data_IF_518509513603
#
_entry.id   IF_518509513603
#
_cell.length_a   1.000
_cell.length_b   1.000
_cell.length_c   1.000
_cell.angle_alpha   90.00
_cell.angle_beta   90.00
_cell.angle_gamma   90.00
#
_symmetry.space_group_name_H-M   'P 1'
#
loop_
_entity.id
_entity.type
_entity.pdbx_description
1 polymer ?
#
# COMPACT_ATOMS: atom_id res chain seq x y z
N UNK A 1 -15.37 -18.68 -17.97
CA UNK A 1 -14.45 -17.25 -17.62
C UNK A 1 -13.31 -17.20 -17.55
N UNK A 2 -12.64 -16.66 -17.65
CA UNK A 2 -11.09 -16.73 -17.07
C UNK A 2 -10.69 -15.67 -15.66
N UNK A 3 -11.10 -15.23 -15.43
CA UNK A 3 -10.66 -14.18 -14.54
C UNK A 3 -10.58 -14.65 -13.24
N UNK A 4 -9.25 -14.64 -12.26
CA UNK A 4 -9.12 -14.73 -11.79
C UNK A 4 -8.78 -13.97 -10.32
N UNK A 5 -9.17 -13.66 -9.80
CA UNK A 5 -8.99 -13.15 -7.82
C UNK A 5 -7.73 -13.59 -7.06
N UNK A 6 -6.95 -13.19 -6.21
CA UNK A 6 -6.07 -13.81 -5.43
C UNK A 6 -6.09 -12.26 -4.17
N UNK A 7 -5.70 -12.54 -3.07
CA UNK A 7 -4.98 -11.91 -2.03
C UNK A 7 -3.88 -12.52 -1.08
N UNK A 8 -3.12 -11.46 -1.00
CA UNK A 8 -1.85 -11.37 -0.14
C UNK A 8 -2.09 -11.32 1.42
N UNK A 9 -2.40 -11.91 2.00
CA UNK A 9 -2.23 -11.08 3.69
C UNK A 9 -0.96 -10.60 4.14
N UNK A 10 0.28 -11.74 4.10
CA UNK A 10 1.36 -11.30 4.56
C UNK A 10 2.41 -12.68 3.48
N UNK A 11 3.41 -11.79 2.88
CA UNK A 11 4.43 -12.88 2.04
C UNK A 11 5.58 -11.75 1.72
N UNK A 12 6.51 -12.45 2.11
CA UNK A 12 7.81 -12.24 1.38
C UNK A 12 7.99 -12.95 -0.02
N UNK A 13 8.89 -11.92 -1.19
CA UNK A 13 9.49 -12.35 -2.37
C UNK A 13 10.64 -11.84 -2.25
N UNK A 14 11.68 -13.12 -2.89
CA UNK A 14 12.79 -12.46 -3.69
C UNK A 14 13.11 -12.26 -5.16
N UNK A 15 12.85 -10.98 -5.40
CA UNK A 15 12.48 -10.46 -6.90
C UNK A 15 13.73 -10.28 -7.19
N UNK A 16 14.93 -10.32 -8.43
CA UNK A 16 16.35 -10.13 -8.68
C UNK A 16 17.34 -9.84 -7.65
N UNK A 17 17.48 -10.74 -6.23
CA UNK A 17 18.02 -10.66 -5.46
C UNK A 17 17.41 -10.12 -4.07
N UNK A 18 16.96 -8.69 -4.47
CA UNK A 18 15.89 -8.15 -3.07
C UNK A 18 14.93 -8.82 -2.56
N UNK A 19 14.79 -8.58 -1.16
CA UNK A 19 13.58 -8.73 -0.42
C UNK A 19 12.45 -8.68 -0.62
N UNK A 20 11.55 -8.41 -0.72
CA UNK A 20 10.62 -7.57 -1.10
C UNK A 20 9.03 -8.24 0.02
N UNK A 21 8.66 -7.32 0.72
CA UNK A 21 7.59 -8.00 1.83
C UNK A 21 6.58 -7.27 1.54
N UNK A 22 5.23 -7.74 0.96
CA UNK A 22 3.61 -7.73 0.86
C UNK A 22 2.92 -7.95 1.83
N UNK A 23 2.43 -7.13 1.73
CA UNK A 23 1.09 -7.32 2.89
C UNK A 23 -0.35 -6.74 2.00
N UNK A 24 -1.38 -7.10 2.71
CA UNK A 24 -2.79 -6.33 2.58
C UNK A 24 -3.23 -6.12 1.08
N UNK A 25 -2.33 -6.92 0.38
CA UNK A 25 -2.57 -6.41 -1.14
C UNK A 25 -4.13 -7.83 -2.05
N UNK A 26 -4.58 -7.57 -2.39
CA UNK A 26 -5.65 -8.08 -3.16
C UNK A 26 -5.41 -8.01 -4.77
N UNK A 27 -5.46 -8.76 -5.96
CA UNK A 27 -5.54 -8.40 -7.39
C UNK A 27 -6.14 -9.38 -8.09
N UNK A 28 -6.65 -8.87 -9.57
CA UNK A 28 -7.35 -9.41 -10.34
C UNK A 28 -6.38 -9.61 -11.61
N UNK A 29 -6.42 -11.05 -12.40
CA UNK A 29 -6.01 -10.80 -13.61
C UNK A 29 -6.95 -11.87 -14.84
N UNK A 30 -6.46 -12.02 -15.74
CA UNK A 30 -7.55 -13.38 -16.66
C UNK A 30 -5.98 -14.29 -16.80
N UNK A 31 -6.57 -15.38 -17.11
CA UNK A 31 -5.87 -16.47 -17.30
C UNK A 31 -5.68 -16.52 -19.04
N UNK A 32 -6.28 -15.84 -19.52
CA UNK A 32 -6.33 -16.33 -21.12
C UNK A 32 -6.48 -14.84 -22.12
N UNK A 33 -6.21 -14.88 -22.94
CA UNK A 33 -6.54 -13.37 -23.82
C UNK A 33 -8.02 -13.68 -24.36
N UNK A 34 -8.76 -12.12 -24.09
CA UNK A 34 -9.91 -11.74 -24.30
C UNK A 34 -10.81 -12.23 -25.91
N UNK A 35 -11.28 -12.80 -26.59
CA UNK A 35 -11.39 -12.35 -27.97
C UNK A 35 -11.55 -10.99 -28.64
N UNK A 36 -10.59 -10.69 -29.87
CA UNK A 36 -10.92 -9.16 -30.32
C UNK A 36 -10.32 -8.17 -29.48
N UNK A 37 -9.29 -8.86 -28.63
CA UNK A 37 -8.34 -7.74 -27.79
C UNK A 37 -7.20 -7.78 -28.46
N UNK A 38 -6.35 -6.74 -28.91
CA UNK A 38 -4.67 -6.61 -29.61
C UNK A 38 -3.61 -6.95 -28.76
N UNK A 39 -3.87 -7.18 -27.37
CA UNK A 39 -3.10 -7.15 -26.52
C UNK A 39 -3.19 -8.20 -24.93
N UNK A 40 -2.41 -8.90 -24.46
CA UNK A 40 -2.92 -9.67 -23.13
C UNK A 40 -3.74 -8.79 -21.98
N UNK A 41 -4.55 -8.96 -21.08
CA UNK A 41 -4.72 -7.82 -20.12
C UNK A 41 -3.76 -7.88 -19.14
N UNK A 42 -2.96 -6.90 -18.42
CA UNK A 42 -2.49 -6.91 -17.45
C UNK A 42 -3.82 -7.00 -16.10
N UNK A 43 -2.50 -6.92 -14.75
CA UNK A 43 -2.98 -7.06 -13.77
C UNK A 43 -3.17 -5.64 -13.14
N UNK A 44 -4.77 -5.75 -12.19
CA UNK A 44 -4.82 -4.94 -11.40
C UNK A 44 -4.98 -5.12 -10.11
N UNK A 45 -4.14 -4.50 -9.17
CA UNK A 45 -4.12 -4.56 -7.71
C UNK A 45 -4.72 -3.65 -7.10
N UNK A 46 -4.92 -4.02 -5.55
CA UNK A 46 -5.52 -3.20 -4.44
C UNK A 46 -4.78 -3.77 -3.26
N UNK A 47 -4.08 -2.24 -2.45
CA UNK A 47 -3.37 -2.70 -1.24
C UNK A 47 -4.41 -1.88 -0.03
N UNK A 48 -3.94 -2.06 1.08
CA UNK A 48 -4.96 -1.20 1.94
C UNK A 48 -3.61 -0.82 2.42
N UNK A 49 -2.99 0.50 2.31
CA UNK A 49 -1.80 1.13 2.36
C UNK A 49 -1.52 1.65 4.06
N UNK A 50 -2.88 1.96 4.15
CA UNK A 50 -3.19 2.89 5.78
C UNK A 50 -4.93 2.05 5.77
N UNK A 51 -4.40 1.44 6.99
CA UNK A 51 -5.67 0.93 7.52
C UNK A 51 -6.41 1.84 9.42
N UNK A 52 -7.03 1.80 9.89
CA UNK A 52 -7.69 1.64 10.73
C UNK A 52 -6.15 1.81 12.57
N UNK A 53 -5.78 2.45 12.89
CA UNK A 53 -4.97 2.35 13.91
C UNK A 53 -5.43 1.58 14.59
N UNK A 54 -4.17 -0.06 15.12
CA UNK A 54 -4.25 -0.63 16.02
C UNK A 54 -4.08 -0.67 17.77
N UNK A 55 -3.97 0.53 18.18
CA UNK A 55 -3.70 0.78 19.35
C UNK A 55 -4.46 0.47 20.61
N UNK A 56 -3.71 -0.38 21.59
CA UNK A 56 -3.93 -0.72 22.48
C UNK A 56 -3.30 -0.51 24.03
N UNK A 57 -3.73 0.22 25.01
CA UNK A 57 -3.42 0.05 26.41
C UNK A 57 -2.28 -1.04 26.74
N UNK A 58 -0.63 -0.61 27.24
CA UNK A 58 0.18 -1.24 27.64
C UNK A 58 0.64 -2.46 26.52
N UNK A 59 0.07 -2.18 25.36
CA UNK A 59 0.78 -2.75 23.90
C UNK A 59 1.48 -1.97 23.44
N UNK A 60 2.95 -2.89 23.06
CA UNK A 60 3.91 -2.55 22.19
C UNK A 60 3.74 -3.56 20.57
N UNK A 61 3.16 -3.50 19.91
CA UNK A 61 2.70 -4.52 18.79
C UNK A 61 4.16 -4.89 17.52
N UNK A 62 4.51 -3.60 17.48
CA UNK A 62 6.09 -3.73 16.53
C UNK A 62 6.73 -3.80 17.49
N UNK A 63 6.85 -3.54 18.36
CA UNK A 63 8.49 -4.06 19.41
C UNK A 63 9.34 -2.98 18.99
N UNK A 64 8.67 -1.84 18.54
CA UNK A 64 10.13 -0.61 19.05
C UNK A 64 9.84 0.20 20.31
N UNK A 65 9.48 -0.26 21.54
CA UNK A 65 9.72 0.37 22.96
C UNK A 65 8.77 0.97 23.19
N UNK A 66 7.46 1.56 22.13
CA UNK A 66 6.84 2.80 22.51
C UNK A 66 5.29 2.28 22.57
N UNK A 67 4.93 2.10 23.53
CA UNK A 67 3.59 1.22 23.58
C UNK A 67 2.15 1.88 22.86
N UNK A 68 1.63 1.29 22.11
CA UNK A 68 0.79 1.72 20.96
C UNK A 68 0.02 2.76 21.00
N UNK A 69 -0.79 2.98 22.52
CA UNK A 69 -1.15 4.19 22.96
C UNK A 69 -0.33 5.45 22.70
N UNK A 70 0.67 5.30 22.48
CA UNK A 70 1.59 6.73 22.69
C UNK A 70 2.15 7.13 21.30
N UNK A 71 1.64 6.61 20.36
CA UNK A 71 2.19 6.77 19.03
C UNK A 71 1.94 7.48 18.11
N UNK A 72 0.95 8.28 18.75
CA UNK A 72 0.19 9.29 18.17
C UNK A 72 0.45 10.56 19.03
N UNK A 73 1.26 10.77 19.88
CA UNK A 73 1.51 11.79 21.12
C UNK A 73 2.56 12.49 21.21
N UNK A 74 3.14 13.34 20.55
CA UNK A 74 3.96 14.26 20.24
C UNK A 74 4.67 15.03 21.87
N UNK A 75 4.00 14.94 23.24
CA UNK A 75 4.08 14.99 23.99
C UNK A 75 4.98 13.83 24.60
N UNK A 76 4.35 12.74 24.72
CA UNK A 76 5.57 11.29 25.07
C UNK A 76 6.76 11.50 24.58
N UNK A 77 6.51 11.72 23.60
CA UNK A 77 8.12 11.35 22.53
C UNK A 77 8.94 12.65 23.03
N UNK A 78 8.39 13.99 23.29
CA UNK A 78 9.36 15.12 23.81
C UNK A 78 10.30 14.29 25.30
N UNK A 79 9.02 13.67 26.00
CA UNK A 79 9.59 13.71 27.21
C UNK A 79 10.06 12.26 27.97
N UNK A 80 10.01 11.41 27.12
CA UNK A 80 10.18 10.16 26.90
C UNK A 80 11.10 9.25 26.31
N UNK A 81 11.55 9.60 24.93
CA UNK A 81 12.06 9.07 24.14
C UNK A 81 13.40 10.16 23.55
N UNK A 82 14.42 9.64 23.05
CA UNK A 82 15.55 10.57 22.73
C UNK A 82 15.66 11.03 21.77
N UNK A 83 15.49 12.42 21.27
CA UNK A 83 15.61 12.83 19.47
C UNK A 83 15.67 12.02 18.36
N UNK A 84 17.37 11.10 18.93
CA UNK A 84 17.36 10.33 17.94
C UNK A 84 16.80 8.84 17.52
N UNK A 85 15.24 9.08 18.55
CA UNK A 85 14.16 7.82 17.61
C UNK A 85 12.88 8.34 17.72
N UNK A 86 13.00 9.73 17.38
CA UNK A 86 11.87 10.55 16.59
C UNK A 86 11.52 10.25 15.37
N UNK A 87 12.09 9.56 14.26
CA UNK A 87 12.59 8.96 13.46
C UNK A 87 13.52 8.25 12.78
N UNK A 88 12.61 6.81 13.38
CA UNK A 88 14.06 5.68 13.28
C UNK A 88 14.12 5.15 11.53
N UNK A 89 13.33 5.23 10.50
CA UNK A 89 13.65 5.18 9.31
C UNK A 89 14.13 6.16 8.52
N UNK A 90 14.48 7.17 9.22
CA UNK A 90 15.27 8.66 8.49
C UNK A 90 14.04 9.23 7.28
N UNK A 91 13.16 9.33 7.27
CA UNK A 91 12.38 9.63 6.58
C UNK A 91 12.32 11.45 6.35
N UNK A 92 12.22 12.12 7.60
CA UNK A 92 12.53 13.16 7.87
C UNK A 92 10.81 13.73 8.37
N UNK A 93 9.95 12.56 8.51
CA UNK A 93 8.46 12.79 9.33
C UNK A 93 9.18 12.23 10.93
N UNK A 94 8.72 12.97 12.11
CA UNK A 94 8.39 12.08 13.05
C UNK A 94 7.82 10.69 13.26
N UNK A 95 7.70 9.98 13.78
CA UNK A 95 7.20 8.68 13.96
C UNK A 95 5.74 8.98 14.54
N UNK A 96 5.46 9.98 15.23
CA UNK A 96 4.61 10.02 15.47
C UNK A 96 3.23 11.03 14.64
N UNK A 97 3.74 11.43 13.58
CA UNK A 97 2.96 12.11 12.39
C UNK A 97 3.60 11.07 11.09
N UNK A 98 3.91 10.02 11.23
CA UNK A 98 4.05 9.59 10.07
C UNK A 98 3.20 7.72 10.33
N UNK A 99 2.16 7.88 10.02
CA UNK A 99 1.16 6.83 9.71
C UNK A 99 1.39 5.21 9.20
N UNK A 100 2.87 4.91 8.91
CA UNK A 100 3.30 4.07 8.24
C UNK A 100 3.70 3.33 9.81
N UNK A 101 4.77 3.86 10.34
CA UNK A 101 5.25 3.52 11.31
C UNK A 101 4.64 3.25 12.99
N UNK A 102 2.34 3.64 12.41
CA UNK A 102 1.79 2.73 13.60
C UNK A 102 0.69 2.23 13.70
N UNK A 103 1.31 1.11 14.32
CA UNK A 103 0.26 -0.21 14.34
C UNK A 103 -0.97 -0.18 13.67
N UNK A 104 -1.32 -0.91 12.97
CA UNK A 104 -2.72 -0.64 11.92
C UNK A 104 -3.38 -2.40 11.89
N UNK A 105 -4.33 -2.29 11.94
CA UNK A 105 -5.00 -3.70 11.91
C UNK A 105 -5.06 -4.57 10.66
N UNK A 106 -4.87 -3.75 9.19
CA UNK A 106 -4.41 -4.49 8.17
C UNK A 106 -5.84 -4.92 7.53
N UNK A 107 -5.64 -6.30 6.62
CA UNK A 107 -6.54 -6.87 6.17
C UNK A 107 -6.78 -7.92 6.95
N UNK A 108 -7.89 -7.95 7.58
CA UNK A 108 -8.07 -9.05 8.44
C UNK A 108 -9.59 -10.17 7.68
N UNK A 109 -9.73 -9.61 6.29
CA UNK A 109 -10.53 -10.86 5.95
C UNK A 109 -10.61 -10.41 4.62
N UNK A 110 -10.01 -11.28 3.60
CA UNK A 110 -10.33 -11.47 1.99
C UNK A 110 -11.56 -12.13 1.69
N UNK A 111 -12.72 -12.31 1.12
CA UNK A 111 -13.53 -12.77 0.88
C UNK A 111 -13.59 -13.18 -0.84
N UNK A 112 -13.42 -13.68 -1.14
CA UNK A 112 -13.64 -14.42 -3.08
C UNK A 112 -15.51 -14.63 -3.35
N UNK A 113 -15.78 -14.34 -4.39
CA UNK A 113 -17.15 -15.06 -4.80
C UNK A 113 -16.90 -14.58 -6.34
N UNK A 114 -17.65 -15.41 -6.89
CA UNK A 114 -18.52 -15.65 -8.19
C UNK A 114 -20.00 -14.70 -8.23
N UNK A 115 -20.07 -14.24 -9.04
CA UNK A 115 -21.56 -13.60 -9.74
C UNK A 115 -22.71 -14.71 -8.72
N UNK A 116 -22.40 -15.68 -8.97
CA UNK A 116 -23.65 -16.91 -8.79
C UNK A 116 -23.40 -17.17 -7.23
N UNK A 117 -22.22 -16.81 -6.62
CA UNK A 117 -22.32 -16.88 -5.00
C UNK A 117 -21.82 -15.47 -4.25
N UNK A 118 -22.81 -14.41 -4.45
CA UNK A 118 -22.48 -12.69 -3.85
C UNK A 118 -23.40 -12.66 -3.05
N UNK A 119 -22.61 -12.10 -1.78
CA UNK A 119 -24.08 -11.79 -0.60
C UNK A 119 -25.14 -10.90 -1.37
N UNK A 120 -26.04 -11.07 -1.30
CA UNK A 120 -27.25 -9.80 -1.62
C UNK A 120 -28.42 -9.03 -0.42
N UNK A 121 -27.74 -10.18 0.64
CA UNK A 121 -28.96 -9.59 1.44
C UNK A 121 -27.73 -8.92 2.76
N UNK A 122 -28.00 -7.53 3.34
CA UNK A 122 -27.52 -7.06 4.63
C UNK A 122 -26.10 -8.30 5.60
N UNK A 123 -27.74 -8.92 5.99
CA UNK A 123 -26.83 -10.15 7.23
C UNK A 123 -26.12 -10.79 6.04
N UNK A 124 -26.15 -11.35 5.26
CA UNK A 124 -24.66 -12.00 4.58
C UNK A 124 -24.02 -11.23 4.22
N UNK A 125 -23.62 -9.83 3.99
CA UNK A 125 -22.39 -8.81 3.54
C UNK A 125 -21.88 -8.93 4.86
N UNK A 126 -22.85 -8.75 5.93
CA UNK A 126 -21.75 -8.55 7.15
C UNK A 126 -21.43 -9.82 7.61
N UNK A 127 -22.01 -10.84 7.27
CA UNK A 127 -21.22 -12.01 7.55
C UNK A 127 -20.06 -11.85 6.92
N UNK A 128 -19.76 -12.07 5.88
CA UNK A 128 -19.15 -12.21 4.42
C UNK A 128 -17.50 -11.21 5.05
N UNK A 129 -18.06 -9.95 4.97
CA UNK A 129 -17.16 -8.40 6.29
C UNK A 129 -16.36 -9.32 7.20
N UNK A 130 -16.98 -9.93 8.50
CA UNK A 130 -16.54 -10.33 9.22
C UNK A 130 -15.82 -11.57 9.26
N UNK A 131 -15.90 -12.79 7.75
CA UNK A 131 -15.02 -13.50 7.37
C UNK A 131 -15.49 -14.65 7.56
N UNK A 132 -17.07 -14.43 7.74
CA UNK A 132 -17.87 -16.00 7.63
C UNK A 132 -18.24 -16.42 6.10
N UNK A 133 -18.25 -17.38 5.75
CA UNK A 133 -18.86 -18.27 4.47
C UNK A 133 -20.67 -18.25 5.17
N UNK A 134 -20.88 -16.44 4.30
CA UNK A 134 -22.43 -16.60 4.42
C UNK A 134 -23.52 -17.79 4.54
N UNK A 135 -23.48 -18.60 3.48
CA UNK A 135 -23.75 -20.03 3.46
C UNK A 135 -23.96 -21.29 4.39
N UNK A 136 -22.55 -21.48 4.80
CA UNK A 136 -22.38 -22.08 5.76
C UNK A 136 -22.18 -22.06 7.05
N UNK A 137 -22.06 -20.71 7.79
CA UNK A 137 -21.47 -19.74 8.62
C UNK A 137 -20.22 -20.31 9.36
N UNK A 138 -19.47 -21.26 8.48
CA UNK A 138 -18.14 -21.39 8.81
C UNK A 138 -17.29 -19.86 9.07
N UNK A 139 -16.55 -20.09 10.08
CA UNK A 139 -15.49 -18.82 10.18
C UNK A 139 -13.96 -18.56 9.08
N UNK A 140 -14.19 -18.26 8.10
CA UNK A 140 -13.10 -18.65 6.64
C UNK A 140 -12.61 -17.16 6.15
N UNK A 141 -11.85 -16.33 6.94
CA UNK A 141 -11.44 -15.08 6.96
C UNK A 141 -10.52 -14.60 5.35
N UNK A 142 -10.26 -15.87 4.78
CA UNK A 142 -9.16 -15.76 3.35
C UNK A 142 -9.75 -17.14 3.17
N UNK A 143 -10.80 -16.97 2.12
CA UNK A 143 -11.02 -18.13 1.45
C UNK A 143 -10.55 -18.75 0.55
N UNK A 144 -10.10 -19.31 -0.19
CA UNK A 144 -9.31 -20.23 -1.35
C UNK A 144 -9.74 -20.70 -2.71
N UNK A 145 -11.18 -19.79 -3.12
CA UNK A 145 -11.52 -20.58 -4.00
C UNK A 145 -10.45 -20.26 -5.75
N UNK A 146 -10.54 -21.35 -6.04
CA UNK A 146 -9.05 -21.31 -7.33
C UNK A 146 -9.88 -21.47 -8.77
N UNK A 147 -11.60 -21.50 -8.81
CA UNK A 147 -11.45 -21.75 -10.15
C UNK A 147 -11.91 -20.20 -10.94
N UNK A 148 -11.43 -20.19 -12.41
CA UNK A 148 -11.28 -18.52 -12.58
C UNK A 148 -13.27 -18.81 -13.25
N UNK A 149 -13.96 -17.80 -13.02
CA UNK A 149 -14.68 -17.09 -13.54
C UNK A 149 -15.07 -15.94 -13.28
N UNK A 150 -16.53 -14.99 -13.68
CA UNK A 150 -16.61 -14.00 -13.12
C UNK A 150 -16.45 -13.70 -11.70
N UNK A 151 -14.88 -13.22 -11.34
CA UNK A 151 -14.63 -13.04 -9.72
C UNK A 151 -15.13 -11.84 -9.59
N UNK A 152 -14.78 -11.52 -7.88
CA UNK A 152 -15.32 -10.17 -7.44
C UNK A 152 -14.76 -10.84 -5.78
N UNK A 153 -14.07 -9.73 -5.46
CA UNK A 153 -13.40 -9.92 -4.14
C UNK A 153 -14.45 -8.89 -2.81
N UNK A 154 -13.81 -8.79 -1.22
CA UNK A 154 -14.00 -7.88 -0.83
C UNK A 154 -13.02 -8.11 0.30
N UNK A 155 -12.35 -6.82 0.80
CA UNK A 155 -11.68 -6.46 1.50
C UNK A 155 -11.87 -6.09 2.80
N UNK A 156 -11.24 -6.52 3.82
CA UNK A 156 -11.85 -6.38 5.06
C UNK A 156 -10.88 -5.62 6.34
N UNK A 157 -11.22 -4.52 6.71
CA UNK A 157 -10.29 -4.44 8.34
C UNK A 157 -11.39 -4.19 9.47
N UNK A 158 -11.47 -4.94 10.33
CA UNK A 158 -12.07 -4.92 11.53
C UNK A 158 -12.17 -6.32 12.36
N UNK A 159 -13.33 -6.65 13.21
CA UNK A 159 -13.87 -5.49 13.49
C UNK A 159 -13.07 -4.39 14.40
N UNK A 160 -13.68 -3.17 14.56
CA UNK A 160 -12.96 -2.49 15.66
C UNK A 160 -14.30 -1.43 16.11
N UNK A 161 -14.04 -1.07 17.14
CA UNK A 161 -15.43 0.04 17.83
C UNK A 161 -14.98 1.08 17.24
N UNK A 162 -16.17 2.05 16.47
CA UNK A 162 -16.19 3.48 16.13
C UNK A 162 -16.95 4.10 17.12
N UNK A 163 -15.94 5.44 17.65
CA UNK A 163 -16.98 6.25 18.97
C UNK A 163 -17.49 7.03 18.02
N UNK A 164 -18.64 7.70 18.45
CA UNK A 164 -19.27 9.32 18.34
C UNK A 164 -17.77 9.91 18.00
N UNK A 165 -18.55 10.71 16.92
CA UNK A 165 -17.29 12.34 16.60
C UNK A 165 -16.03 12.00 16.25
N UNK A 166 -15.60 10.37 16.36
CA UNK A 166 -14.56 10.03 15.93
C UNK A 166 -13.97 9.95 14.40
N UNK A 167 -12.72 9.75 13.91
CA UNK A 167 -12.90 9.65 12.22
C UNK A 167 -12.15 8.65 12.36
N UNK A 168 -11.93 7.55 10.94
CA UNK A 168 -11.20 6.80 10.99
C UNK A 168 -10.87 7.20 9.26
N UNK A 169 -8.90 6.99 9.00
CA UNK A 169 -8.88 6.99 7.86
C UNK A 169 -7.94 5.78 7.00
N UNK A 170 -8.53 5.51 5.94
CA UNK A 170 -8.47 4.33 5.04
C UNK A 170 -7.93 4.77 4.00
N UNK A 171 -6.19 4.48 3.65
CA UNK A 171 -6.21 4.92 2.00
C UNK A 171 -5.75 3.51 1.38
N UNK A 172 -6.29 3.47 0.16
CA UNK A 172 -6.42 2.48 -0.90
C UNK A 172 -5.43 2.50 -1.94
N UNK A 173 -4.52 2.23 -2.25
CA UNK A 173 -3.61 1.82 -3.14
C UNK A 173 -4.47 1.12 -4.79
N UNK A 174 -4.27 1.83 -5.75
CA UNK A 174 -4.64 0.77 -7.04
C UNK A 174 -3.14 0.90 -7.79
N UNK A 175 -2.90 -0.47 -8.68
CA UNK A 175 -2.45 -0.44 -9.16
C UNK A 175 -2.49 -1.19 -10.15
N UNK A 176 -1.43 -1.07 -11.39
CA UNK A 176 -1.84 -1.72 -12.74
C UNK A 176 -0.90 -2.13 -13.22
N UNK A 177 -0.25 -3.18 -13.74
CA UNK A 177 0.54 -4.01 -14.18
C UNK A 177 0.52 -4.91 -15.21
N UNK A 178 1.54 -4.59 -16.48
CA UNK A 178 1.70 -5.64 -17.16
C UNK A 178 2.50 -7.38 -16.41
N UNK A 179 2.36 -8.30 -16.91
CA UNK A 179 2.50 -9.66 -16.71
C UNK A 179 2.78 -10.28 -17.62
N UNK A 180 3.57 -11.29 -18.05
CA UNK A 180 3.98 -12.33 -18.63
C UNK A 180 3.58 -13.92 -18.51
N UNK A 181 2.21 -14.20 -18.89
CA UNK A 181 1.93 -15.62 -18.71
C UNK A 181 2.18 -16.70 -19.33
N UNK A 182 3.26 -16.06 -20.00
CA UNK A 182 3.88 -17.06 -20.29
C UNK A 182 5.51 -17.98 -19.72
N UNK A 183 5.81 -16.75 -18.40
CA UNK A 183 7.08 -17.51 -18.21
C UNK A 183 6.71 -17.51 -16.29
N UNK A 184 5.24 -16.83 -16.04
CA UNK A 184 4.77 -17.28 -14.60
C UNK A 184 3.38 -17.50 -14.57
N UNK A 185 3.03 -18.17 -13.70
CA UNK A 185 1.96 -18.66 -13.73
C UNK A 185 0.50 -18.22 -12.52
N UNK A 186 1.36 -16.56 -11.99
CA UNK A 186 0.40 -15.91 -11.93
C UNK A 186 1.55 -14.39 -11.47
N UNK A 187 0.68 -13.37 -11.67
CA UNK A 187 1.85 -12.16 -11.89
C UNK A 187 1.50 -11.84 -10.46
N UNK A 188 1.82 -12.81 -9.27
CA UNK A 188 2.44 -11.63 -7.76
C UNK A 188 3.21 -11.44 -7.96
N UNK A 189 4.51 -11.79 -8.84
CA UNK A 189 5.83 -10.95 -8.70
C UNK A 189 5.87 -9.17 -8.91
N UNK A 190 4.96 -9.58 -9.98
CA UNK A 190 4.99 -8.02 -11.26
C UNK A 190 4.24 -7.45 -10.43
N UNK A 191 3.18 -7.95 -9.32
CA UNK A 191 2.28 -7.03 -8.72
C UNK A 191 3.12 -6.58 -7.28
N UNK A 192 3.75 -7.51 -7.03
CA UNK A 192 4.64 -7.02 -5.69
C UNK A 192 5.47 -5.88 -5.90
N UNK A 193 6.63 -5.81 -6.98
CA UNK A 193 7.22 -4.86 -7.21
C UNK A 193 6.66 -3.48 -7.56
N UNK A 194 5.26 -3.10 -8.08
CA UNK A 194 4.52 -1.80 -8.10
C UNK A 194 4.06 -1.79 -6.51
N UNK A 195 4.05 -2.92 -5.61
CA UNK A 195 3.35 -2.57 -4.54
C UNK A 195 4.83 -1.86 -3.34
N UNK A 196 5.33 -2.81 -3.25
CA UNK A 196 6.97 -1.80 -2.56
C UNK A 196 6.91 -0.82 -3.01
N UNK A 197 7.14 -0.58 -3.89
CA UNK A 197 7.09 0.86 -4.80
C UNK A 197 5.89 2.49 -4.29
N UNK A 198 4.80 1.55 -4.32
CA UNK A 198 3.55 2.35 -3.53
C UNK A 198 3.86 2.31 -2.07
N UNK A 199 3.61 1.60 -1.29
CA UNK A 199 4.39 1.44 -0.23
C UNK A 199 5.02 2.41 0.39
N UNK A 200 6.27 2.52 -0.19
CA UNK A 200 7.42 3.05 -0.20
C UNK A 200 6.93 4.72 -0.15
N UNK A 201 6.48 5.03 -1.19
CA UNK A 201 6.12 6.22 -1.45
C UNK A 201 4.89 6.86 -0.40
N UNK A 202 3.83 5.96 -0.08
CA UNK A 202 3.51 6.22 1.29
C UNK A 202 4.09 5.99 2.11
N UNK A 203 4.72 5.74 2.84
CA UNK A 203 5.49 5.48 4.06
C UNK A 203 6.68 7.08 4.20
N UNK A 204 7.19 7.63 2.98
CA UNK A 204 7.63 8.65 2.69
C UNK A 204 6.91 9.85 2.55
N UNK A 205 5.28 9.70 3.06
CA UNK A 205 4.25 10.32 3.09
C UNK A 205 4.34 11.68 1.72
N UNK A 206 4.60 10.53 0.72
CA UNK A 206 4.33 11.20 -0.46
C UNK A 206 5.10 12.24 -0.46
N UNK A 207 6.32 12.23 -0.34
CA UNK A 207 7.83 13.20 -0.64
C UNK A 207 8.72 11.99 -1.49
N UNK A 208 8.15 12.80 -3.06
CA UNK A 208 8.54 12.26 -4.28
C UNK A 208 9.66 13.03 -4.70
N UNK A 209 11.03 12.42 -5.10
CA UNK A 209 12.30 13.57 -5.75
C UNK A 209 11.30 14.80 -6.91
N UNK A 210 11.65 16.22 -6.11
CA UNK A 210 11.52 17.21 -6.50
C UNK A 210 12.43 17.50 -7.76
N UNK A 211 12.13 18.52 -8.26
CA UNK A 211 13.00 19.21 -9.56
C UNK A 211 14.03 19.91 -8.90
N UNK A 212 15.48 19.19 -9.84
CA UNK A 212 16.20 19.90 -8.74
C UNK A 212 16.51 21.30 -8.94
N UNK A 213 16.97 21.87 -8.08
CA UNK A 213 17.47 23.29 -8.32
C UNK A 213 17.53 24.10 -8.98
N UNK A 214 16.36 25.06 -9.61
CA UNK A 214 16.94 25.74 -10.61
C UNK A 214 18.25 26.36 -10.92
N UNK A 215 18.92 26.06 -12.14
CA UNK A 215 20.68 26.35 -12.32
C UNK A 215 20.14 28.17 -12.01
N UNK A 216 21.25 28.46 -11.44
CA UNK A 216 21.60 30.30 -11.61
C UNK A 216 22.17 31.11 -12.56
N UNK A 217 20.79 31.71 -13.04
CA UNK A 217 21.28 32.09 -14.58
C UNK A 217 21.81 33.74 -14.08
N UNK A 218 22.76 34.23 -14.65
CA UNK A 218 23.31 35.45 -15.02
C UNK A 218 23.35 35.81 -16.41
N UNK A 219 23.15 37.24 -16.43
CA UNK A 219 23.16 37.70 -17.78
C UNK A 219 24.02 38.79 -17.66
N UNK A 220 24.66 39.37 -18.70
CA UNK A 220 26.43 39.91 -18.92
C UNK A 220 25.93 40.36 -19.89
N UNK A 221 25.72 41.84 -20.15
CA UNK A 221 25.65 42.84 -20.92
C UNK A 221 26.47 43.22 -21.77
N UNK A 222 26.45 43.38 -23.28
CA UNK A 222 27.37 43.63 -24.51
C UNK A 222 26.88 44.31 -25.76
N UNK A 223 27.76 44.86 -26.27
CA UNK A 223 27.35 45.72 -27.72
C UNK A 223 26.19 44.84 -28.41
N UNK A 224 25.17 45.21 -28.75
CA UNK A 224 24.33 44.65 -29.10
C UNK A 224 24.07 43.15 -29.20
N UNK A 225 24.34 42.82 -28.33
CA UNK A 225 24.17 41.54 -27.71
C UNK A 225 23.84 40.87 -25.99
N UNK A 226 23.53 40.07 -25.26
CA UNK A 226 23.57 39.76 -24.12
C UNK A 226 24.02 38.05 -24.29
N UNK A 227 25.00 38.18 -23.46
CA UNK A 227 25.35 36.90 -23.12
C UNK A 227 24.54 35.90 -22.23
N UNK A 228 24.49 35.06 -21.83
CA UNK A 228 23.21 34.14 -20.62
C UNK A 228 24.84 33.02 -20.02
N UNK A 229 24.89 33.10 -19.13
CA UNK A 229 25.47 31.89 -18.09
C UNK A 229 24.70 31.35 -17.19
N UNK A 230 24.53 30.19 -17.09
CA UNK A 230 23.77 29.29 -16.39
C UNK A 230 24.91 28.67 -15.06
N UNK A 231 24.60 27.98 -13.89
CA UNK A 231 25.70 27.30 -13.22
C UNK A 231 25.11 25.98 -13.59
N UNK A 232 25.39 24.63 -13.06
CA UNK A 232 25.69 23.40 -13.29
C UNK A 232 24.54 22.58 -11.75
N UNK A 233 24.57 23.67 -10.80
CA UNK A 233 23.16 23.84 -9.84
C UNK A 233 22.55 22.59 -9.35
N UNK A 234 21.59 22.46 -11.11
CA UNK A 234 20.50 21.45 -11.57
C UNK A 234 21.05 20.28 -11.75
N UNK A 235 22.32 19.92 -11.90
CA UNK A 235 22.59 18.42 -12.45
C UNK A 235 23.61 18.28 -11.65
N UNK A 236 23.92 18.65 -10.44
CA UNK A 236 25.11 18.23 -9.24
C UNK A 236 24.20 18.06 -7.74
N UNK A 237 22.87 19.09 -7.83
CA UNK A 237 22.67 18.85 -6.56
C UNK A 237 21.81 17.21 -5.75
N UNK A 238 22.54 17.05 -5.20
CA UNK A 238 21.65 15.68 -5.07
C UNK A 238 20.20 15.48 -4.61
N UNK A 239 19.28 14.74 -4.68
CA UNK A 239 18.01 14.65 -4.50
C UNK A 239 17.85 14.52 -3.06
N UNK A 240 17.34 15.15 -2.14
CA UNK A 240 17.22 15.02 -0.44
C UNK A 240 16.81 13.80 -0.06
N UNK A 241 16.57 12.77 -1.11
CA UNK A 241 15.62 11.32 -0.59
C UNK A 241 16.28 10.35 -1.43
N UNK A 242 17.36 10.55 -2.40
CA UNK A 242 18.30 9.80 -3.07
C UNK A 242 19.57 9.96 -3.61
#
# INVERSE_FOLDING_TARGET
>A
MNDVCCGIRERCFVIEGELIWINNLAYRWQNAQEPGWNSFPGVIGFDLLQTPWDLKQGFDKDNDGIPDEYERDSIYYFHNIPVSRWDIDNDGLPDWRDPSEIPQMGMTAFKRFTLNLEPNKDNERYATLAGYNFKTGEYCPFDTIVMPDDQRFVMSCGPFRFMPDSSIVLILGLMITEWDPQHHTKPDTEIAKIDNWMQFFFDMNWLLPGPPPPPKLICVPGDGKITLVWDNTSETAPDPYY
#
